data_IF_230493030198
#
_entry.id   IF_230493030198
#
_cell.length_a   1.000
_cell.length_b   1.000
_cell.length_c   1.000
_cell.angle_alpha   90.00
_cell.angle_beta   90.00
_cell.angle_gamma   90.00
#
_symmetry.space_group_name_H-M   'P 1'
#
loop_
_entity.id
_entity.type
_entity.pdbx_description
1 polymer ?
#
# COMPACT_ATOMS: atom_id res chain seq x y z
N UNK A 1 23.35 25.57 39.03
CA UNK A 1 24.87 25.33 38.92
C UNK A 1 25.18 24.10 40.11
N UNK A 2 24.58 24.77 41.05
CA UNK A 2 25.23 23.14 42.61
C UNK A 2 24.84 21.86 42.66
N UNK A 3 23.50 22.16 42.31
CA UNK A 3 22.89 20.46 42.14
C UNK A 3 23.62 19.68 40.94
N UNK A 4 24.62 20.50 39.75
CA UNK A 4 24.96 19.13 38.75
C UNK A 4 26.62 18.95 39.53
N UNK A 5 27.09 19.88 39.73
CA UNK A 5 28.27 19.98 40.48
C UNK A 5 28.17 18.52 41.66
N UNK A 6 27.53 18.79 42.64
CA UNK A 6 27.39 17.62 43.31
C UNK A 6 26.94 16.10 43.00
N UNK A 7 26.45 16.45 41.72
CA UNK A 7 25.90 14.53 41.28
C UNK A 7 27.46 13.99 40.00
N UNK A 8 28.21 15.29 39.70
CA UNK A 8 29.13 14.54 39.56
C UNK A 8 30.20 14.49 40.51
N UNK A 9 30.40 15.02 41.56
CA UNK A 9 31.43 14.23 42.97
C UNK A 9 30.69 12.94 43.33
N UNK A 10 29.49 12.85 43.18
CA UNK A 10 28.98 11.41 43.48
C UNK A 10 29.00 10.60 42.51
N UNK A 11 29.17 10.91 41.29
CA UNK A 11 29.37 10.10 40.72
C UNK A 11 31.12 9.39 40.18
N UNK A 12 31.93 10.78 40.63
CA UNK A 12 33.45 10.31 40.66
C UNK A 12 33.94 9.41 41.62
N UNK A 13 33.14 9.85 43.07
CA UNK A 13 33.42 9.11 44.21
C UNK A 13 33.22 7.58 44.27
N UNK A 14 31.89 6.68 43.39
CA UNK A 14 31.26 6.03 43.00
C UNK A 14 32.37 5.33 41.64
N UNK A 15 32.93 5.97 41.08
CA UNK A 15 33.69 5.87 39.87
C UNK A 15 35.08 5.35 40.56
N UNK A 16 35.70 5.74 41.76
CA UNK A 16 36.47 5.89 42.46
C UNK A 16 36.81 4.41 43.46
N UNK A 17 35.51 4.28 44.22
CA UNK A 17 35.57 3.26 44.95
C UNK A 17 34.98 1.92 44.03
N UNK A 18 34.57 1.88 42.93
CA UNK A 18 34.64 1.07 41.83
C UNK A 18 36.36 0.45 41.30
N UNK A 19 36.91 1.70 40.87
CA UNK A 19 38.46 1.55 40.60
C UNK A 19 39.19 0.58 41.43
N UNK A 20 38.70 0.55 43.05
CA UNK A 20 39.77 0.28 44.08
C UNK A 20 39.45 -1.36 44.00
N UNK A 21 38.70 -1.87 43.01
CA UNK A 21 38.50 -3.48 43.08
C UNK A 21 38.99 -3.73 41.72
N UNK A 22 40.20 -4.55 41.64
CA UNK A 22 40.73 -5.13 39.87
C UNK A 22 39.78 -5.95 39.38
N UNK A 23 39.44 -6.90 39.87
CA UNK A 23 38.65 -7.54 39.89
C UNK A 23 37.29 -7.43 39.03
N UNK A 24 36.74 -6.19 39.60
CA UNK A 24 35.51 -5.79 38.82
C UNK A 24 35.67 -5.39 37.30
N UNK A 25 36.93 -4.75 37.58
CA UNK A 25 37.40 -3.78 36.27
C UNK A 25 37.40 -4.78 34.95
N UNK A 26 37.70 -6.09 35.73
CA UNK A 26 38.19 -7.02 34.14
C UNK A 26 36.76 -7.61 33.71
N UNK A 27 36.16 -7.56 35.19
CA UNK A 27 34.75 -8.36 34.83
C UNK A 27 33.74 -7.11 33.59
N UNK A 28 33.72 -5.93 34.04
CA UNK A 28 33.36 -4.56 33.29
C UNK A 28 33.66 -4.55 32.05
N UNK A 29 35.41 -4.83 31.71
CA UNK A 29 36.01 -4.76 30.41
C UNK A 29 35.12 -5.93 29.34
N UNK A 30 34.70 -7.02 30.27
CA UNK A 30 34.01 -8.05 29.60
C UNK A 30 33.42 -8.09 29.23
N UNK A 31 32.21 -7.55 30.11
CA UNK A 31 30.69 -7.06 29.78
C UNK A 31 30.63 -5.84 28.92
N UNK A 32 31.51 -4.73 28.70
CA UNK A 32 31.66 -3.79 27.86
C UNK A 32 31.96 -4.81 25.90
N UNK A 33 33.15 -5.01 26.33
CA UNK A 33 33.17 -5.71 25.15
C UNK A 33 32.37 -7.09 24.55
N UNK A 34 31.44 -7.68 25.33
CA UNK A 34 30.15 -8.80 24.89
C UNK A 34 29.05 -8.32 24.34
N UNK A 35 28.69 -6.44 25.31
CA UNK A 35 27.90 -5.56 24.76
C UNK A 35 27.95 -4.73 23.51
N UNK A 36 29.18 -4.66 23.25
CA UNK A 36 30.00 -4.05 22.00
C UNK A 36 29.64 -5.06 20.97
N UNK A 37 29.80 -6.08 20.93
CA UNK A 37 29.93 -7.14 19.87
C UNK A 37 28.48 -7.37 19.48
N UNK A 38 27.67 -7.21 20.71
CA UNK A 38 26.02 -7.60 20.50
C UNK A 38 25.96 -6.16 19.80
N UNK A 39 25.77 -5.29 20.24
CA UNK A 39 25.71 -3.97 19.32
C UNK A 39 25.65 -4.12 17.98
N UNK A 40 26.96 -4.26 17.53
CA UNK A 40 27.62 -4.60 16.03
C UNK A 40 26.59 -5.98 15.36
N UNK A 41 26.56 -6.76 15.98
CA UNK A 41 25.53 -7.73 15.68
C UNK A 41 24.12 -7.47 15.10
N UNK A 42 23.72 -6.22 16.51
CA UNK A 42 21.91 -5.62 15.61
C UNK A 42 22.27 -4.59 15.24
N UNK A 43 23.17 -4.07 14.75
CA UNK A 43 23.04 -3.08 13.48
C UNK A 43 23.54 -3.84 12.35
N UNK A 44 24.15 -4.98 12.39
CA UNK A 44 24.18 -5.47 11.02
C UNK A 44 22.84 -6.31 10.80
N UNK A 45 22.64 -6.81 11.29
CA UNK A 45 21.17 -7.82 11.43
C UNK A 45 20.07 -6.67 11.06
N UNK A 46 20.15 -5.50 11.68
CA UNK A 46 18.89 -4.21 11.00
C UNK A 46 19.67 -3.81 9.83
N UNK A 47 20.21 -3.76 9.75
CA UNK A 47 20.99 -3.19 7.85
C UNK A 47 20.49 -4.52 6.94
N UNK A 48 20.93 -5.45 7.26
CA UNK A 48 20.55 -6.89 6.26
C UNK A 48 18.93 -6.96 6.22
N UNK A 49 18.23 -6.60 7.07
CA UNK A 49 16.69 -6.76 6.96
C UNK A 49 16.03 -5.79 6.37
N UNK A 50 16.44 -4.07 6.87
CA UNK A 50 16.66 -3.35 5.56
C UNK A 50 16.73 -3.15 4.10
N UNK A 51 17.42 -3.93 3.89
CA UNK A 51 17.96 -4.49 2.84
C UNK A 51 16.77 -5.25 2.08
N UNK A 52 16.77 -6.68 3.10
CA UNK A 52 15.69 -7.79 2.21
C UNK A 52 14.39 -6.79 2.37
N UNK A 53 14.09 -6.23 3.00
CA UNK A 53 12.56 -4.87 2.98
C UNK A 53 12.65 -4.90 2.00
N UNK A 54 13.82 -3.23 1.73
CA UNK A 54 13.77 -2.85 0.32
C UNK A 54 13.84 -3.44 -1.01
N UNK A 55 14.35 -4.70 -0.81
CA UNK A 55 13.93 -5.70 -2.07
C UNK A 55 12.93 -6.04 -2.07
N UNK A 56 12.14 -6.88 -1.16
CA UNK A 56 10.75 -7.63 -1.28
C UNK A 56 9.89 -6.73 -1.65
N UNK A 57 10.00 -4.98 -1.11
CA UNK A 57 9.03 -4.16 -1.47
C UNK A 57 9.32 -3.70 -2.78
N UNK A 58 10.61 -3.67 -3.27
CA UNK A 58 10.74 -3.31 -5.20
C UNK A 58 10.12 -4.59 -5.76
N UNK A 59 10.04 -5.61 -5.65
CA UNK A 59 9.94 -6.94 -6.39
C UNK A 59 8.14 -6.34 -6.09
N UNK A 60 7.41 -6.21 -4.92
CA UNK A 60 6.14 -6.47 -5.21
C UNK A 60 5.44 -4.92 -5.82
N UNK A 61 6.23 -3.87 -5.99
CA UNK A 61 5.89 -2.68 -6.55
C UNK A 61 5.87 -3.09 -7.85
N UNK A 62 7.19 -3.90 -8.66
CA UNK A 62 6.71 -4.07 -9.94
C UNK A 62 6.34 -5.24 -10.28
N UNK A 63 5.58 -5.93 -9.53
CA UNK A 63 4.51 -7.02 -9.55
C UNK A 63 3.22 -6.14 -9.90
N UNK A 64 2.80 -5.15 -9.32
CA UNK A 64 1.83 -4.73 -8.53
C UNK A 64 1.77 -3.41 -10.08
N UNK A 65 2.49 -3.02 -10.68
CA UNK A 65 2.58 -1.90 -11.47
C UNK A 65 2.72 -2.52 -13.08
N UNK A 66 3.57 -3.55 -13.01
CA UNK A 66 3.53 -4.59 -14.25
C UNK A 66 2.30 -5.52 -14.03
N UNK A 67 1.50 -5.64 -13.68
CA UNK A 67 0.08 -6.39 -13.71
C UNK A 67 -0.41 -6.61 -14.97
N UNK A 68 -1.00 -7.43 -15.79
CA UNK A 68 -1.94 -7.45 -16.45
C UNK A 68 -3.39 -6.51 -16.58
N UNK A 69 -3.49 -6.87 -15.14
CA UNK A 69 -4.39 -6.61 -14.98
C UNK A 69 -4.44 -4.91 -14.01
N UNK A 70 -5.97 -4.58 -14.06
CA UNK A 70 -6.22 -3.08 -13.25
C UNK A 70 -6.33 -3.53 -11.74
N UNK A 71 -5.48 -2.62 -11.40
CA UNK A 71 -5.13 -3.13 -9.79
C UNK A 71 -5.13 -1.31 -9.02
N UNK A 72 -6.22 -1.05 -8.27
CA UNK A 72 -6.18 -0.05 -7.46
C UNK A 72 -6.89 -0.21 -5.80
N UNK A 73 -6.16 0.27 -5.06
CA UNK A 73 -6.54 0.39 -3.50
C UNK A 73 -7.27 2.01 -3.18
N UNK A 74 -8.74 1.34 -2.81
CA UNK A 74 -9.41 2.44 -2.25
C UNK A 74 -9.10 3.18 -0.87
N UNK A 75 -9.66 3.88 0.10
CA UNK A 75 -10.33 4.39 1.12
C UNK A 75 -11.77 3.65 1.25
N UNK A 76 -12.01 3.92 2.45
CA UNK A 76 -13.54 3.55 2.88
C UNK A 76 -14.37 4.39 1.81
N UNK A 77 -13.99 5.27 1.77
CA UNK A 77 -15.12 6.85 1.72
C UNK A 77 -15.07 6.70 -0.74
N UNK A 78 -14.07 5.54 -1.12
CA UNK A 78 -14.36 5.20 -2.39
C UNK A 78 -12.86 5.58 -3.07
N UNK A 79 -12.50 6.85 -2.28
CA UNK A 79 -11.08 7.66 -3.08
C UNK A 79 -10.03 6.28 -3.04
N UNK A 80 -9.46 7.05 -4.43
CA UNK A 80 -8.14 6.09 -4.93
C UNK A 80 -7.13 6.34 -3.71
N UNK A 81 -6.54 5.34 -3.23
CA UNK A 81 -5.11 5.32 -2.66
C UNK A 81 -4.04 5.20 -3.28
N UNK A 82 -4.01 4.52 -4.29
CA UNK A 82 -3.23 3.70 -5.03
C UNK A 82 -3.63 3.01 -6.22
N UNK A 83 -3.31 3.42 -7.25
CA UNK A 83 -3.16 2.77 -8.72
C UNK A 83 -2.20 2.17 -9.50
N UNK A 84 -2.03 1.10 -10.36
CA UNK A 84 -1.47 0.56 -10.72
C UNK A 84 -1.06 1.23 -12.42
N UNK A 85 0.11 0.96 -13.09
CA UNK A 85 0.48 1.30 -14.15
C UNK A 85 -0.58 1.26 -15.38
N UNK A 86 -0.62 0.01 -15.33
CA UNK A 86 -1.67 -0.65 -16.22
C UNK A 86 -3.05 0.04 -16.35
N UNK A 87 -4.01 0.15 -15.26
CA UNK A 87 -4.69 1.12 -15.01
C UNK A 87 -4.78 2.26 -15.38
N UNK A 88 -3.74 3.29 -14.83
CA UNK A 88 -3.09 4.80 -15.73
C UNK A 88 -3.31 4.41 -17.14
N UNK A 89 -2.82 3.52 -17.59
CA UNK A 89 -2.47 3.51 -19.18
C UNK A 89 -3.89 2.88 -20.05
N UNK A 90 -4.97 2.18 -19.31
CA UNK A 90 -6.22 2.11 -19.96
C UNK A 90 -7.03 2.90 -19.35
N UNK A 91 -7.06 3.80 -18.32
CA UNK A 91 -7.39 5.28 -17.89
C UNK A 91 -7.34 6.22 -19.17
N UNK A 92 -6.59 6.21 -20.35
CA UNK A 92 -5.45 7.46 -20.78
C UNK A 92 -4.70 8.13 -20.45
N UNK A 93 -4.64 7.87 -18.86
CA UNK A 93 -3.27 8.52 -18.27
C UNK A 93 -2.11 8.42 -18.31
N UNK A 94 -0.73 9.25 -18.52
CA UNK A 94 0.47 9.24 -18.20
C UNK A 94 0.63 8.72 -16.59
N UNK A 95 1.77 8.16 -16.32
CA UNK A 95 2.68 8.31 -15.14
C UNK A 95 2.57 8.95 -14.34
N UNK A 96 3.39 10.26 -15.15
CA UNK A 96 3.10 11.96 -14.11
C UNK A 96 2.03 12.66 -13.92
N UNK A 97 0.90 11.72 -14.28
CA UNK A 97 -0.50 12.54 -14.09
C UNK A 97 -0.95 11.67 -12.96
N UNK A 98 -0.04 10.76 -12.56
CA UNK A 98 -0.70 9.71 -11.39
C UNK A 98 -1.57 10.67 -10.07
N UNK A 99 -0.44 11.64 -9.88
CA UNK A 99 -0.62 12.33 -8.71
C UNK A 99 -2.08 13.48 -8.77
N UNK A 100 -2.72 13.35 -10.18
CA UNK A 100 -4.31 13.65 -9.78
C UNK A 100 -5.13 12.84 -9.87
N UNK A 101 -4.87 11.85 -9.74
CA UNK A 101 -5.61 10.78 -9.14
C UNK A 101 -5.81 9.79 -7.93
N UNK A 102 -4.54 9.85 -7.71
CA UNK A 102 -4.11 9.18 -5.97
C UNK A 102 -4.65 10.49 -5.25
N UNK A 103 -5.37 9.79 -4.14
CA UNK A 103 -5.99 10.83 -3.19
C UNK A 103 -6.85 11.86 -3.70
N UNK A 104 -7.04 11.99 -4.56
CA UNK A 104 -7.97 13.19 -4.97
C UNK A 104 -9.60 12.75 -5.98
N UNK A 105 -9.25 11.34 -6.39
CA UNK A 105 -10.39 10.70 -7.34
C UNK A 105 -11.11 9.95 -6.72
N UNK A 106 -12.13 9.57 -6.97
CA UNK A 106 -12.93 8.18 -6.58
C UNK A 106 -12.95 7.29 -7.70
N UNK A 107 -12.85 6.44 -7.15
CA UNK A 107 -12.86 4.94 -8.42
C UNK A 107 -14.07 5.21 -9.34
N UNK A 108 -15.12 5.79 -8.64
CA UNK A 108 -16.28 6.16 -9.14
C UNK A 108 -16.70 7.37 -10.02
N UNK A 109 -15.45 8.03 -10.35
CA UNK A 109 -15.66 8.92 -11.17
C UNK A 109 -14.54 8.72 -12.63
N UNK A 110 -13.91 7.33 -12.31
CA UNK A 110 -13.25 6.79 -13.32
C UNK A 110 -14.16 5.88 -14.15
N UNK A 111 -15.41 5.72 -13.71
CA UNK A 111 -15.96 4.89 -14.41
C UNK A 111 -17.08 5.45 -15.69
N UNK A 112 -16.80 4.87 -16.98
CA UNK A 112 -17.50 6.03 -18.34
C UNK A 112 -19.03 5.78 -18.34
N UNK A 113 -19.63 6.69 -18.89
CA UNK A 113 -20.96 6.71 -19.27
C UNK A 113 -21.45 5.30 -19.71
N UNK A 114 -20.96 4.78 -20.47
CA UNK A 114 -21.31 3.45 -21.53
C UNK A 114 -20.92 1.97 -20.47
N UNK A 115 -20.60 2.09 -18.93
CA UNK A 115 -20.08 1.36 -17.89
C UNK A 115 -21.53 1.36 -16.83
N UNK A 116 -22.43 2.60 -16.92
CA UNK A 116 -24.20 2.11 -16.59
C UNK A 116 -24.59 1.19 -17.53
N UNK A 117 -24.81 1.12 -18.88
CA UNK A 117 -25.16 0.24 -19.39
C UNK A 117 -24.99 -0.88 -19.49
N UNK A 118 -23.54 -1.63 -18.72
CA UNK A 118 -23.13 -2.88 -18.39
C UNK A 118 -24.00 -3.73 -17.75
N UNK A 119 -25.17 -2.95 -16.73
CA UNK A 119 -25.57 -4.08 -16.16
C UNK A 119 -27.44 -4.13 -16.95
N UNK A 120 -27.52 -3.30 -18.26
CA UNK A 120 -28.33 -3.84 -18.82
C UNK A 120 -28.36 -4.70 -19.44
N UNK A 121 -29.41 -5.88 -20.06
CA UNK A 121 -29.19 -6.77 -20.95
C UNK A 121 -28.55 -6.81 -22.16
N UNK A 122 -27.72 -7.17 -22.43
CA UNK A 122 -26.77 -7.53 -23.35
C UNK A 122 -27.99 -7.63 -24.96
N UNK A 123 -27.75 -6.64 -25.34
CA UNK A 123 -28.78 -6.95 -26.60
C UNK A 123 -27.68 -7.24 -28.26
N UNK A 124 -28.12 -8.29 -28.51
CA UNK A 124 -26.82 -8.43 -29.91
C UNK A 124 -27.20 -7.91 -30.86
N UNK A 125 -26.39 -7.05 -31.61
CA UNK A 125 -26.62 -6.01 -32.38
C UNK A 125 -26.92 -7.03 -34.05
N UNK A 126 -25.82 -8.11 -34.13
CA UNK A 126 -25.73 -8.52 -35.64
C UNK A 126 -25.10 -9.99 -35.09
N UNK A 127 -25.34 -10.91 -35.90
CA UNK A 127 -25.27 -12.27 -36.14
C UNK A 127 -23.72 -12.72 -36.92
N UNK A 128 -22.95 -11.29 -37.37
CA UNK A 128 -21.61 -11.71 -37.76
C UNK A 128 -20.59 -12.43 -37.31
N UNK A 129 -20.66 -13.56 -37.67
CA UNK A 129 -19.53 -14.46 -36.99
C UNK A 129 -18.33 -14.33 -36.88
N UNK A 130 -17.65 -13.21 -36.54
CA UNK A 130 -15.85 -12.95 -36.86
C UNK A 130 -15.14 -12.38 -35.39
N UNK A 131 -16.12 -13.14 -33.96
CA UNK A 131 -15.10 -12.98 -33.00
C UNK A 131 -15.30 -14.11 -32.03
N UNK A 132 -13.63 -14.33 -31.90
CA UNK A 132 -13.36 -15.98 -31.28
C UNK A 132 -14.11 -15.47 -29.84
N UNK A 133 -14.77 -16.53 -29.24
CA UNK A 133 -15.11 -17.04 -28.07
C UNK A 133 -14.80 -15.99 -26.85
N UNK A 134 -16.18 -15.31 -26.77
CA UNK A 134 -16.43 -13.81 -25.73
C UNK A 134 -17.42 -14.30 -25.12
N UNK A 135 -17.53 -14.29 -23.98
CA UNK A 135 -19.05 -15.07 -22.75
C UNK A 135 -20.30 -13.97 -23.45
N UNK A 136 -21.38 -14.54 -23.33
CA UNK A 136 -22.50 -14.62 -23.59
C UNK A 136 -23.02 -12.79 -23.25
N UNK A 137 -22.05 -11.94 -22.03
CA UNK A 137 -22.84 -11.01 -21.50
C UNK A 137 -24.12 -11.11 -20.71
N UNK A 138 -23.96 -12.20 -20.08
CA UNK A 138 -25.41 -12.15 -19.41
C UNK A 138 -25.12 -12.11 -17.82
N UNK A 139 -23.96 -12.56 -17.52
CA UNK A 139 -23.23 -12.19 -15.80
C UNK A 139 -23.43 -10.81 -15.29
N UNK A 140 -23.34 -9.85 -15.78
CA UNK A 140 -23.47 -8.80 -15.13
C UNK A 140 -25.27 -8.00 -14.87
N UNK A 141 -25.92 -8.16 -16.17
CA UNK A 141 -27.62 -8.43 -15.83
C UNK A 141 -27.69 -9.39 -14.77
N UNK A 142 -27.50 -10.76 -14.34
CA UNK A 142 -27.77 -12.06 -13.73
C UNK A 142 -27.50 -11.27 -12.38
N UNK A 143 -26.38 -10.63 -12.10
CA UNK A 143 -25.70 -9.53 -11.10
C UNK A 143 -26.56 -9.09 -10.32
N UNK A 144 -27.02 -7.62 -11.53
CA UNK A 144 -27.86 -7.05 -10.99
C UNK A 144 -28.98 -7.34 -10.35
N UNK A 145 -29.79 -8.54 -11.04
CA UNK A 145 -31.03 -9.08 -10.99
C UNK A 145 -30.72 -9.60 -9.07
N UNK A 146 -29.93 -10.40 -9.06
CA UNK A 146 -29.64 -10.98 -7.78
C UNK A 146 -29.47 -10.21 -6.70
N UNK A 147 -28.84 -8.93 -7.00
CA UNK A 147 -28.94 -7.72 -6.04
C UNK A 147 -30.28 -7.02 -5.78
N UNK A 148 -30.54 -6.82 -6.61
CA UNK A 148 -32.06 -6.05 -6.59
C UNK A 148 -32.71 -7.12 -5.79
N UNK A 149 -33.10 -8.20 -6.36
CA UNK A 149 -33.64 -9.72 -5.23
C UNK A 149 -33.44 -9.50 -3.72
N UNK A 150 -31.84 -8.83 -3.61
CA UNK A 150 -31.76 -9.11 -2.28
C UNK A 150 -31.58 -7.63 -1.24
N UNK A 151 -32.84 -7.15 -1.78
CA UNK A 151 -32.68 -5.64 -1.49
C UNK A 151 -31.42 -4.36 -1.50
N UNK A 152 -30.24 -5.07 -2.52
CA UNK A 152 -29.48 -4.15 -2.45
C UNK A 152 -29.54 -2.86 -3.70
N UNK A 153 -30.79 -2.12 -3.40
CA UNK A 153 -30.77 -0.67 -4.92
C UNK A 153 -30.21 -0.06 -4.62
N UNK A 154 -29.83 0.14 -3.23
CA UNK A 154 -29.17 1.38 -3.25
C UNK A 154 -27.47 1.33 -3.31
N UNK A 155 -27.05 0.49 -3.77
CA UNK A 155 -25.80 -0.05 -4.23
C UNK A 155 -25.64 0.51 -5.74
N UNK A 156 -26.98 -0.28 -6.48
CA UNK A 156 -26.87 0.36 -8.06
C UNK A 156 -27.59 1.79 -8.08
N UNK A 157 -28.33 2.00 -7.44
CA UNK A 157 -28.41 3.36 -7.77
C UNK A 157 -26.57 4.10 -7.80
N UNK A 158 -26.63 4.06 -6.59
CA UNK A 158 -24.89 4.33 -6.62
C UNK A 158 -23.86 4.16 -7.91
N UNK A 159 -24.29 3.29 -8.43
CA UNK A 159 -23.58 2.70 -9.89
C UNK A 159 -23.81 3.14 -10.72
N UNK A 160 -25.38 3.96 -11.11
CA UNK A 160 -25.98 4.55 -11.96
C UNK A 160 -25.86 6.22 -11.79
N UNK A 161 -25.40 6.99 -10.75
CA UNK A 161 -25.29 8.06 -10.90
C UNK A 161 -23.90 8.54 -11.27
N UNK A 162 -23.17 7.78 -11.44
CA UNK A 162 -21.21 7.98 -12.14
C UNK A 162 -21.16 8.97 -13.08
N UNK A 163 -20.25 9.74 -12.90
CA UNK A 163 -19.96 10.67 -14.17
C UNK A 163 -18.78 10.17 -14.47
N UNK A 164 -18.58 10.40 -15.76
CA UNK A 164 -17.52 10.15 -16.87
C UNK A 164 -16.30 11.40 -16.35
N UNK A 165 -15.09 11.58 -17.13
CA UNK A 165 -14.29 11.94 -16.85
C UNK A 165 -13.94 12.30 -18.66
N UNK A 166 -13.65 13.58 -18.95
CA UNK A 166 -13.32 14.14 -20.21
C UNK A 166 -11.62 13.96 -19.64
N UNK A 167 -10.68 12.88 -20.81
CA UNK A 167 -9.57 12.07 -21.12
C UNK A 167 -8.89 13.24 -21.36
N UNK A 168 -8.16 13.27 -20.91
CA UNK A 168 -6.59 14.16 -21.28
C UNK A 168 -5.52 13.77 -21.78
#
# INVERSE_FOLDING_TARGET
MKKSQTVIEQLNNEIEALAAHPEMHDKLAVLLTNLQDSIHHVDYHNTELLDQLQDSQARFSELYHRAPARYHTLVPDGTILEINNTELVMLGYKKENRNDIVGKRKITDCMLEESKTIFEEFTQIDASATRKAGGTGLGLPITKKLVELHDGHDIMQKAEMLKPIDKK
#
